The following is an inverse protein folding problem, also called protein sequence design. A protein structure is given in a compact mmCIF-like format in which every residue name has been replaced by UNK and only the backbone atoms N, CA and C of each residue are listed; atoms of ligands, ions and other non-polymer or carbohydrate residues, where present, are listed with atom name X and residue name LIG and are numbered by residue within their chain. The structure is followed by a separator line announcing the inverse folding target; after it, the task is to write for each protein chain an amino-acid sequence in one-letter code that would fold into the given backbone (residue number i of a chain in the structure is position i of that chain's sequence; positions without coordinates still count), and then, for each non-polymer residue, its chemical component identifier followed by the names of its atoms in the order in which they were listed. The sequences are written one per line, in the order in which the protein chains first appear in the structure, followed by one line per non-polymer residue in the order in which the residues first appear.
data_IF_233016338649
#
_entry.id   IF_233016338649
#
_cell.length_a   1.000
_cell.length_b   1.000
_cell.length_c   1.000
_cell.angle_alpha   90.00
_cell.angle_beta   90.00
_cell.angle_gamma   90.00
#
_symmetry.space_group_name_H-M   'P 1'
#
loop_
_entity.id
_entity.type
_entity.pdbx_description
1 polymer ?
#
# COMPACT_ATOMS: atom_id res chain seq x y z
N UNK A 1 -14.55 -12.79 7.28
CA UNK A 1 -13.88 -12.97 6.27
C UNK A 1 -13.58 -11.90 5.19
N UNK A 2 -14.61 -11.40 4.79
CA UNK A 2 -14.62 -10.27 3.39
C UNK A 2 -14.03 -9.05 3.41
N UNK A 3 -13.88 -8.46 4.50
CA UNK A 3 -12.75 -7.34 4.77
C UNK A 3 -11.01 -7.90 4.50
N UNK A 4 -11.21 -9.37 4.93
CA UNK A 4 -9.78 -9.40 5.26
C UNK A 4 -9.20 -10.03 3.24
N UNK A 5 -10.13 -10.68 2.42
CA UNK A 5 -9.37 -10.91 1.19
C UNK A 5 -9.59 -9.86 0.28
N UNK A 6 -10.54 -8.64 0.90
CA UNK A 6 -10.71 -7.21 -0.17
C UNK A 6 -9.38 -6.65 0.06
N UNK A 7 -8.56 -6.61 1.19
CA UNK A 7 -7.74 -5.79 1.66
C UNK A 7 -6.69 -6.77 1.12
N UNK A 8 -6.63 -7.81 1.15
CA UNK A 8 -5.31 -8.58 0.49
C UNK A 8 -5.24 -8.69 -0.81
N UNK A 9 -6.59 -8.94 -1.51
CA UNK A 9 -6.90 -8.47 -3.22
C UNK A 9 -5.64 -7.55 -3.63
N UNK A 10 -5.92 -6.33 -3.16
CA UNK A 10 -5.14 -5.01 -3.80
C UNK A 10 -3.93 -5.56 -3.37
N UNK A 11 -3.57 -6.08 -2.55
CA UNK A 11 -2.02 -6.05 -2.10
C UNK A 11 -1.39 -7.36 -3.27
N UNK A 12 -2.45 -8.23 -3.32
CA UNK A 12 -1.75 -9.59 -4.52
C UNK A 12 -1.76 -9.35 -5.77
N UNK A 13 -2.69 -8.69 -6.14
CA UNK A 13 -2.97 -8.27 -7.34
C UNK A 13 -2.00 -7.12 -7.98
N UNK A 14 -1.45 -5.74 -7.28
CA UNK A 14 -0.76 -5.14 -7.05
C UNK A 14 0.63 -6.23 -7.27
N UNK A 15 1.62 -6.78 -6.39
CA UNK A 15 2.46 -6.86 -6.03
C UNK A 15 2.78 -8.42 -5.83
N UNK A 16 1.74 -8.73 -6.01
CA UNK A 16 1.92 -10.60 -5.84
C UNK A 16 2.62 -11.20 -6.97
N UNK A 17 3.25 -12.44 -6.52
CA UNK A 17 3.33 -13.11 -7.17
C UNK A 17 2.57 -14.63 -7.72
N UNK A 18 3.18 -15.34 -8.75
CA UNK A 18 2.19 -16.51 -9.07
C UNK A 18 1.75 -17.67 -7.95
N UNK A 19 2.92 -17.53 -6.95
CA UNK A 19 2.64 -18.29 -5.59
C UNK A 19 1.86 -18.05 -4.70
N UNK A 20 1.83 -16.25 -4.26
CA UNK A 20 0.79 -15.56 -3.63
C UNK A 20 -0.70 -15.42 -4.06
N UNK A 21 -0.76 -15.54 -5.62
CA UNK A 21 -1.84 -15.83 -6.06
C UNK A 21 -2.34 -17.02 -5.67
N UNK A 22 -1.64 -18.13 -5.88
CA UNK A 22 -1.87 -19.46 -5.58
C UNK A 22 -2.46 -19.60 -3.47
N UNK A 23 -1.72 -19.38 -3.15
CA UNK A 23 -2.16 -19.30 -1.78
C UNK A 23 -3.88 -18.45 -1.93
N UNK A 24 -3.60 -17.22 -2.48
CA UNK A 24 -4.88 -16.21 -2.28
C UNK A 24 -6.48 -16.87 -2.90
N UNK A 25 -5.95 -18.13 -3.44
CA UNK A 25 -7.27 -18.78 -4.38
C UNK A 25 -7.28 -20.09 -3.44
N UNK A 26 -6.02 -20.33 -2.45
CA UNK A 26 -6.26 -21.71 -1.58
C UNK A 26 -7.02 -21.28 -0.43
N UNK A 27 -6.71 -19.88 0.08
CA UNK A 27 -7.58 -19.35 1.25
C UNK A 27 -8.86 -19.29 0.51
N UNK A 28 -9.26 -18.66 -0.52
CA UNK A 28 -10.71 -18.75 -0.97
C UNK A 28 -11.03 -19.73 -0.88
N UNK A 29 -10.73 -20.32 -1.43
CA UNK A 29 -11.66 -21.69 -1.91
C UNK A 29 -11.95 -22.38 -0.43
N UNK A 30 -11.13 -22.44 1.21
CA UNK A 30 -11.62 -23.12 2.08
C UNK A 30 -12.70 -22.32 2.71
N UNK A 31 -12.42 -20.95 2.66
CA UNK A 31 -13.63 -19.69 2.65
C UNK A 31 -14.56 -20.44 1.97
N UNK A 32 -14.53 -20.99 0.92
CA UNK A 32 -15.79 -21.15 0.14
C UNK A 32 -17.00 -22.31 0.80
N UNK A 33 -15.60 -23.27 0.90
CA UNK A 33 -16.55 -24.38 1.70
C UNK A 33 -16.89 -24.34 3.24
N UNK A 34 -16.19 -23.23 3.89
CA UNK A 34 -16.75 -22.96 4.82
C UNK A 34 -18.38 -22.49 4.84
N UNK A 35 -18.22 -21.43 3.88
CA UNK A 35 -19.81 -21.07 3.84
C UNK A 35 -21.28 -22.13 3.34
N UNK A 36 -20.56 -22.91 2.49
CA UNK A 36 -21.20 -24.56 2.17
C UNK A 36 -21.61 -24.85 3.42
N UNK A 37 -20.90 -25.53 4.31
CA UNK A 37 -21.23 -25.80 5.32
C UNK A 37 -22.26 -25.26 6.33
N UNK A 38 -21.75 -23.83 6.70
CA UNK A 38 -22.41 -22.95 7.06
C UNK A 38 -24.05 -23.11 6.68
N UNK A 39 -24.21 -23.06 5.11
CA UNK A 39 -25.54 -23.00 4.45
C UNK A 39 -26.34 -24.35 4.65
N UNK A 40 -25.44 -25.40 5.49
CA UNK A 40 -25.96 -26.88 5.30
C UNK A 40 -26.27 -27.26 6.60
N UNK A 41 -25.90 -25.75 7.45
CA UNK A 41 -26.33 -26.12 8.95
C UNK A 41 -24.88 -27.01 9.66
N UNK A 42 -24.05 -27.44 9.26
CA UNK A 42 -23.02 -27.95 9.88
C UNK A 42 -21.94 -26.87 10.45
N UNK A 43 -22.20 -26.17 11.58
CA UNK A 43 -21.30 -24.88 12.29
C UNK A 43 -19.93 -25.60 12.86
N UNK A 44 -20.01 -26.26 12.78
CA UNK A 44 -18.75 -27.43 13.65
C UNK A 44 -17.37 -27.22 11.97
N UNK A 45 -17.54 -28.06 11.46
CA UNK A 45 -16.97 -28.01 9.63
C UNK A 45 -16.52 -26.77 9.56
N UNK A 46 -17.94 -25.98 9.25
CA UNK A 46 -17.73 -24.51 8.84
C UNK A 46 -16.62 -23.48 9.72
N UNK A 47 -16.82 -23.69 11.09
CA UNK A 47 -15.83 -23.04 12.26
C UNK A 47 -14.08 -23.44 11.49
N UNK A 48 -14.59 -24.98 11.73
CA UNK A 48 -12.66 -25.18 10.78
C UNK A 48 -12.48 -24.91 9.83
N UNK A 49 -13.11 -24.89 9.03
CA UNK A 49 -12.62 -24.18 7.48
C UNK A 49 -12.19 -22.66 7.54
N UNK A 50 -13.26 -21.81 8.10
CA UNK A 50 -12.68 -20.47 8.67
C UNK A 50 -11.28 -20.60 9.01
N UNK A 51 -11.23 -21.77 10.27
CA UNK A 51 -9.93 -21.11 10.79
C UNK A 51 -8.75 -21.35 9.74
N UNK A 52 -8.77 -22.67 8.87
CA UNK A 52 -7.72 -22.91 7.97
C UNK A 52 -7.40 -21.69 6.41
N UNK A 53 -8.68 -21.29 6.20
CA UNK A 53 -8.19 -20.04 5.88
C UNK A 53 -8.25 -19.00 6.46
N UNK A 54 -8.31 -18.78 7.38
CA UNK A 54 -7.33 -17.61 8.15
C UNK A 54 -5.74 -18.22 8.47
N UNK A 55 -5.65 -19.49 8.73
CA UNK A 55 -4.18 -19.30 8.82
C UNK A 55 -3.52 -19.35 7.31
N UNK A 56 -4.32 -19.71 6.36
CA UNK A 56 -3.32 -19.49 5.32
C UNK A 56 -2.93 -18.09 4.89
N UNK A 57 -4.45 -17.20 5.07
CA UNK A 57 -4.11 -15.83 4.97
C UNK A 57 -2.99 -15.18 5.89
N UNK A 58 -3.26 -15.63 7.10
CA UNK A 58 -1.77 -15.12 7.73
C UNK A 58 -0.60 -14.89 7.84
N UNK A 59 -0.28 -16.11 6.56
CA UNK A 59 0.59 -16.28 6.04
C UNK A 59 1.59 -15.21 4.84
N UNK A 60 0.22 -15.39 3.99
CA UNK A 60 0.44 -14.59 2.80
C UNK A 60 0.28 -13.24 3.34
N UNK A 61 -0.50 -12.92 4.30
CA UNK A 61 -0.07 -11.36 4.73
C UNK A 61 1.01 -10.88 5.35
N UNK A 62 1.69 -11.84 6.09
CA UNK A 62 2.98 -11.72 6.66
C UNK A 62 3.95 -12.12 5.58
N UNK A 63 3.61 -12.57 4.48
CA UNK A 63 4.53 -12.76 3.49
C UNK A 63 5.07 -11.35 2.41
N UNK A 64 3.75 -11.20 2.04
CA UNK A 64 3.45 -9.69 1.48
C UNK A 64 4.05 -8.76 2.08
N UNK A 65 3.72 -8.29 3.49
CA UNK A 65 4.25 -7.44 4.49
C UNK A 65 5.85 -7.14 3.61
N UNK A 66 5.86 -9.10 4.38
CA UNK A 66 8.09 -8.62 4.64
C UNK A 66 8.62 -8.33 3.60
N UNK A 67 8.31 -9.26 2.27
CA UNK A 67 9.01 -9.67 1.36
C UNK A 67 8.87 -8.13 -0.04
N UNK A 68 7.91 -7.74 -0.16
CA UNK A 68 7.11 -7.05 -0.97
C UNK A 68 7.63 -5.18 -0.48
N UNK A 69 6.39 -5.12 0.52
CA UNK A 69 6.56 -4.20 1.15
C UNK A 69 7.60 -3.40 2.01
N UNK A 70 7.90 -3.53 3.05
CA UNK A 70 8.63 -3.28 3.58
C UNK A 70 10.13 -2.97 3.49
N UNK A 71 10.42 -3.89 2.52
CA UNK A 71 11.26 -4.32 1.75
C UNK A 71 12.00 -2.98 0.75
N UNK A 72 10.75 -3.03 0.11
CA UNK A 72 10.80 -1.92 -0.99
C UNK A 72 10.46 -0.62 -0.56
N UNK A 73 9.69 -0.24 1.13
CA UNK A 73 9.64 0.83 1.58
C UNK A 73 11.20 1.43 1.85
N UNK A 74 12.11 0.41 2.42
CA UNK A 74 13.50 0.84 3.07
C UNK A 74 14.23 1.00 1.70
N UNK A 75 14.13 0.16 0.79
CA UNK A 75 14.93 0.63 -0.50
C UNK A 75 14.57 2.00 -0.55
N UNK A 76 13.55 2.26 -0.93
CA UNK A 76 12.89 3.86 -1.62
C UNK A 76 13.84 4.38 -0.77
N UNK A 77 13.70 4.61 0.83
CA UNK A 77 13.58 5.53 1.70
C UNK A 77 15.36 5.66 2.37
N UNK A 78 16.06 4.46 2.06
CA UNK A 78 17.37 4.63 1.98
C UNK A 78 18.36 5.01 0.69
N UNK A 79 17.34 4.65 -0.41
CA UNK A 79 18.02 5.35 -1.46
C UNK A 79 17.46 7.08 -2.00
N UNK A 80 16.62 7.45 -1.10
CA UNK A 80 15.86 8.64 -1.33
C UNK A 80 16.50 9.29 -0.25
N UNK A 81 17.06 9.19 0.93
CA UNK A 81 17.74 9.81 2.08
C UNK A 81 18.96 11.12 1.58
N UNK A 82 19.97 10.39 0.80
CA UNK A 82 20.94 11.44 0.31
C UNK A 82 20.68 12.43 -0.01
N UNK A 83 19.27 12.42 -1.11
CA UNK A 83 18.84 13.54 -2.27
C UNK A 83 18.01 14.46 -1.38
N UNK A 84 17.69 14.16 -0.16
CA UNK A 84 17.09 15.00 0.54
C UNK A 84 17.75 15.49 1.62
N UNK A 85 18.58 14.93 2.11
CA UNK A 85 20.12 15.56 3.15
C UNK A 85 20.33 16.32 2.24
N UNK A 86 21.28 16.50 1.39
CA UNK A 86 21.94 16.94 0.60
C UNK A 86 21.13 18.50 -0.06
N UNK A 87 19.84 18.79 -0.14
CA UNK A 87 19.07 18.94 -0.71
C UNK A 87 18.85 20.41 0.30
N UNK A 88 19.28 20.23 1.59
CA UNK A 88 18.90 20.74 2.78
C UNK A 88 17.68 21.40 3.23
N UNK A 89 16.67 21.00 2.89
CA UNK A 89 15.07 21.27 3.01
C UNK A 89 14.22 20.87 4.02
N UNK A 90 14.34 21.42 5.32
CA UNK A 90 14.05 21.05 6.65
C UNK A 90 13.05 20.12 6.39
N UNK A 91 11.38 20.83 5.41
CA UNK A 91 10.45 19.70 5.01
C UNK A 91 10.48 18.63 4.75
N UNK A 92 11.67 18.48 3.47
CA UNK A 92 11.76 17.23 2.99
C UNK A 92 12.33 16.33 4.26
N UNK A 93 13.25 16.73 4.98
CA UNK A 93 14.27 16.08 5.92
C UNK A 93 13.05 15.33 7.26
N UNK A 94 11.85 16.43 7.23
CA UNK A 94 10.66 15.83 8.59
C UNK A 94 10.12 14.79 7.72
N UNK A 95 9.61 14.78 6.50
CA UNK A 95 8.54 13.83 5.47
C UNK A 95 9.84 12.76 5.74
N UNK A 96 11.32 12.50 5.58
CA UNK A 96 11.84 11.54 5.83
C UNK A 96 11.81 11.01 6.95
N UNK A 97 12.07 11.66 8.10
CA UNK A 97 11.45 11.20 9.48
C UNK A 97 10.79 10.36 9.92
N UNK A 98 9.44 11.23 9.17
CA UNK A 98 7.95 10.34 9.19
C UNK A 98 8.42 8.50 8.62
N UNK A 99 8.95 8.86 7.57
CA UNK A 99 8.84 7.34 6.94
C UNK A 99 9.53 6.55 7.23
N UNK A 100 10.99 6.88 8.04
CA UNK A 100 11.11 5.75 9.03
C UNK A 100 10.47 5.50 10.30
N UNK A 101 10.04 6.28 10.63
CA UNK A 101 9.36 6.09 12.18
C UNK A 101 8.25 5.37 11.71
N UNK A 102 7.70 5.23 10.78
CA UNK A 102 6.33 4.60 10.45
C UNK A 102 6.66 3.11 10.10
N UNK A 103 7.99 3.13 8.99
CA UNK A 103 8.17 2.05 8.91
C UNK A 103 9.04 0.93 10.08
N UNK A 104 9.64 1.48 11.48
CA UNK A 104 9.95 0.89 12.44
C UNK A 104 8.52 0.89 13.50
N UNK A 105 7.96 1.60 13.35
CA UNK A 105 5.99 0.84 13.96
C UNK A 105 5.42 -0.32 12.67
N UNK A 106 5.82 -0.19 12.09
CA UNK A 106 5.34 -1.38 11.28
C UNK A 106 6.07 -2.53 11.43
N UNK A 107 7.18 -2.59 11.28
CA UNK A 107 7.97 -3.39 11.97
C UNK A 107 7.71 -4.33 13.92
N UNK A 108 7.33 -3.12 14.55
CA UNK A 108 6.85 -3.21 16.19
C UNK A 108 5.47 -4.33 15.89
N UNK A 109 4.80 -3.72 14.97
CA UNK A 109 3.55 -4.79 14.74
C UNK A 109 3.71 -6.03 14.07
N UNK A 110 4.34 -6.07 12.87
CA UNK A 110 4.86 -7.33 12.71
C UNK A 110 5.54 -8.41 13.54
N UNK A 111 6.04 -8.06 14.76
CA UNK A 111 7.12 -8.40 15.99
C UNK A 111 5.56 -9.11 16.81
N UNK A 112 4.75 -8.07 16.93
CA UNK A 112 3.72 -8.20 18.18
C UNK A 112 2.67 -9.51 17.41
N UNK A 113 2.34 -9.24 16.15
CA UNK A 113 1.93 -10.37 15.20
C UNK A 113 2.55 -11.58 15.62
N UNK A 114 4.24 -11.98 15.08
CA UNK A 114 4.96 -12.69 14.84
C UNK A 114 5.00 -13.47 16.79
N UNK A 115 5.19 -12.71 17.39
CA UNK A 115 4.64 -13.75 19.06
C UNK A 115 3.52 -13.89 19.14
N UNK A 116 2.23 -13.52 18.58
CA UNK A 116 0.98 -13.64 19.31
C UNK A 116 0.49 -15.04 19.28
N UNK A 117 -0.19 -15.95 20.29
CA UNK A 117 -0.58 -16.93 20.06
C UNK A 117 -0.74 -17.35 19.03
N UNK A 118 0.03 -18.37 18.42
CA UNK A 118 -0.44 -19.45 17.37
C UNK A 118 -1.63 -19.37 16.47
N UNK A 119 -2.83 -19.68 17.18
CA UNK A 119 -3.92 -20.05 17.21
C UNK A 119 -5.03 -18.62 16.93
N UNK A 120 -4.30 -17.38 16.80
CA UNK A 120 -5.11 -16.31 16.95
C UNK A 120 -4.44 -15.88 15.80
N UNK A 121 -5.01 -16.68 14.52
CA UNK A 121 -5.29 -15.80 13.36
C UNK A 121 -5.77 -14.66 12.74
N UNK A 122 -7.12 -14.69 13.28
CA UNK A 122 -7.61 -13.17 13.10
C UNK A 122 -6.62 -11.99 13.61
N UNK A 123 -6.03 -11.70 14.65
CA UNK A 123 -5.09 -10.91 15.19
C UNK A 123 -4.60 -10.75 14.56
N UNK A 124 -3.49 -12.02 14.01
CA UNK A 124 -2.15 -11.99 13.51
C UNK A 124 -2.58 -10.81 12.34
N UNK A 125 -3.56 -11.55 11.10
CA UNK A 125 -4.16 -10.87 10.58
C UNK A 125 -4.38 -9.15 10.47
N UNK A 126 -4.90 -8.91 11.50
CA UNK A 126 -5.22 -7.14 11.77
C UNK A 126 -4.16 -6.43 12.09
N UNK A 127 -3.05 -7.11 12.60
CA UNK A 127 -2.03 -6.94 12.75
C UNK A 127 -1.22 -6.34 12.04
N UNK A 128 -0.93 -7.65 10.88
CA UNK A 128 -0.22 -7.54 9.51
C UNK A 128 -0.89 -6.26 8.36
N UNK A 129 -2.35 -6.29 8.49
CA UNK A 129 -2.89 -4.91 8.29
C UNK A 129 -2.25 -3.39 8.13
N UNK A 130 -3.05 -3.59 9.61
CA UNK A 130 -2.16 -2.31 10.20
C UNK A 130 -0.67 -2.23 10.26
N UNK A 131 0.55 -3.06 9.85
CA UNK A 131 1.83 -3.08 9.58
C UNK A 131 1.32 -2.47 8.03
N UNK A 132 1.02 -3.02 7.12
CA UNK A 132 0.82 -2.77 5.66
C UNK A 132 0.56 -1.19 5.59
N UNK A 133 -0.45 -0.52 6.56
CA UNK A 133 -1.15 0.36 6.15
C UNK A 133 0.17 1.48 6.62
N UNK A 134 1.03 1.34 7.65
CA UNK A 134 2.12 2.17 7.92
C UNK A 134 2.81 2.10 7.04
N UNK A 135 3.60 0.59 6.19
CA UNK A 135 4.46 0.98 5.09
C UNK A 135 3.79 1.99 4.04
N UNK A 136 3.01 1.60 3.48
CA UNK A 136 2.13 2.44 2.39
C UNK A 136 2.48 3.75 2.53
N UNK A 137 2.21 4.31 4.09
CA UNK A 137 2.34 6.04 4.49
C UNK A 137 3.75 5.96 4.37
N UNK A 138 4.57 5.10 4.87
CA UNK A 138 6.15 5.63 4.52
C UNK A 138 6.55 5.41 3.46
N UNK A 139 6.06 4.75 2.70
CA UNK A 139 6.62 5.12 1.42
C UNK A 139 6.11 6.45 0.61
N UNK A 140 4.91 6.92 1.02
CA UNK A 140 4.04 8.15 0.00
C UNK A 140 5.15 9.17 0.75
N UNK A 141 5.25 8.99 2.33
CA UNK A 141 6.70 10.24 3.10
C UNK A 141 7.59 10.17 2.42
N UNK A 142 8.26 8.97 1.99
CA UNK A 142 9.69 8.80 1.17
C UNK A 142 9.46 9.46 -0.51
N UNK A 143 8.36 9.45 -0.86
CA UNK A 143 7.89 10.44 -2.04
C UNK A 143 7.87 11.82 -2.39
N UNK A 144 7.11 11.98 -0.65
CA UNK A 144 6.86 13.62 -0.59
C UNK A 144 8.32 14.56 -0.36
N UNK A 145 9.22 13.66 0.35
CA UNK A 145 10.75 14.51 0.74
C UNK A 145 11.20 14.69 -0.22
N UNK A 146 11.24 13.29 -1.78
CA UNK A 146 12.17 13.36 -2.73
C UNK A 146 11.53 14.79 -3.73
N UNK A 147 10.02 14.72 -4.04
CA UNK A 147 9.45 15.82 -4.57
C UNK A 147 9.98 17.12 -3.56
N UNK A 148 9.65 17.06 -2.57
CA UNK A 148 10.10 18.30 -1.89
C UNK A 148 11.76 18.65 -2.18
N UNK A 149 12.56 17.87 -2.02
CA UNK A 149 13.75 17.85 -2.18
C UNK A 149 14.06 18.47 -3.71
N UNK A 150 13.65 18.43 -4.70
CA UNK A 150 13.77 18.25 -6.08
C UNK A 150 13.06 20.01 -6.48
N UNK A 151 12.07 20.45 -5.73
CA UNK A 151 11.37 21.27 -6.42
C UNK A 151 12.33 22.54 -6.05
N UNK A 152 12.41 23.58 -6.89
CA UNK A 152 12.82 24.93 -7.36
C UNK A 152 12.22 25.64 -6.13
N UNK A 153 12.92 26.71 -5.35
CA UNK A 153 12.26 27.35 -4.26
C UNK A 153 11.25 28.36 -4.48
N UNK A 154 11.34 28.87 -6.34
CA UNK A 154 10.28 30.10 -6.73
C UNK A 154 9.14 29.24 -6.86
N UNK A 155 8.85 27.61 -7.25
CA UNK A 155 8.01 27.28 -7.15
C UNK A 155 7.75 26.48 -5.99
N UNK A 156 8.03 26.42 -5.02
CA UNK A 156 7.68 25.85 -3.54
C UNK A 156 6.63 27.14 -3.14
N UNK A 157 6.65 28.54 -3.58
CA UNK A 157 6.02 29.72 -3.16
C UNK A 157 4.17 29.14 -3.11
N UNK A 158 4.51 28.49 -4.70
CA UNK A 158 2.78 28.39 -4.71
C UNK A 158 2.34 26.56 -4.78
N UNK A 159 3.02 26.08 -4.03
CA UNK A 159 2.45 24.93 -3.49
C UNK A 159 2.31 24.91 -2.03
N UNK A 160 2.42 26.13 -0.95
CA UNK A 160 2.34 26.40 0.16
C UNK A 160 0.57 26.67 0.50
N UNK A 161 0.44 25.96 1.75
CA UNK A 161 -1.21 26.27 2.13
C UNK A 161 -1.50 27.64 2.18
N UNK A 162 -2.07 28.24 0.99
CA UNK A 162 -2.77 29.76 0.78
C UNK A 162 -4.08 29.32 2.49
N UNK A 163 -3.76 30.27 2.18
CA UNK A 163 -5.00 31.16 3.30
C UNK A 163 -6.35 30.94 2.76
N UNK A 164 -7.72 30.88 3.08
CA UNK A 164 -8.89 30.72 2.13
C UNK A 164 -8.78 32.48 1.65
N UNK A 165 -8.64 33.54 2.34
CA UNK A 165 -8.16 34.95 2.38
C UNK A 165 -7.04 35.41 0.66
N UNK A 166 -6.10 34.78 1.07
CA UNK A 166 -4.93 34.88 -0.20
C UNK A 166 -5.44 33.93 -1.31
N UNK A 167 -6.46 32.66 -1.31
CA UNK A 167 -6.69 32.70 -2.38
C UNK A 167 -7.82 33.34 -3.11
N UNK A 168 -8.30 33.69 -2.43
CA UNK A 168 -9.54 34.92 -3.18
C UNK A 168 -8.63 36.02 -3.55
N UNK A 169 -7.84 36.68 -3.63
CA UNK A 169 -7.07 37.92 -3.41
C UNK A 169 -5.77 37.31 -5.04
N UNK A 170 -6.18 35.78 -5.66
CA UNK A 170 -4.91 35.58 -6.68
C UNK A 170 -5.51 36.02 -7.90
N UNK A 171 -4.43 36.48 -8.57
CA UNK A 171 -5.20 37.55 -9.94
C UNK A 171 -4.68 36.37 -10.64
N UNK A 172 -5.92 35.55 -11.24
CA UNK A 172 -5.92 34.31 -12.08
C UNK A 172 -5.17 34.49 -13.22
N UNK A 173 -3.86 33.60 -13.50
CA UNK A 173 -3.14 33.29 -14.61
C UNK A 173 -3.92 32.27 -15.84
N UNK A 174 -4.02 32.21 -16.95
CA UNK A 174 -4.95 31.66 -17.81
C UNK A 174 -5.19 30.29 -17.61
N UNK A 175 -6.27 29.56 -17.34
CA UNK A 175 -7.09 28.73 -16.88
C UNK A 175 -6.46 27.32 -17.57
N UNK A 176 -5.90 26.46 -16.97
CA UNK A 176 -4.82 25.24 -17.41
C UNK A 176 -5.84 24.61 -16.16
N UNK A 177 -6.69 23.36 -16.61
CA UNK A 177 -7.55 22.71 -15.55
C UNK A 177 -6.11 22.04 -15.06
N UNK A 178 -7.19 22.24 -13.03
CA UNK A 178 -5.95 21.73 -12.14
C UNK A 178 -5.86 20.51 -12.65
N UNK A 179 -6.13 19.41 -13.06
CA UNK A 179 -5.86 18.19 -13.23
C UNK A 179 -4.60 18.01 -14.10
N UNK A 180 -4.69 19.28 -15.66
CA UNK A 180 -3.23 19.23 -16.66
C UNK A 180 -2.30 19.67 -15.96
N UNK A 181 -2.27 20.72 -14.77
CA UNK A 181 -1.30 21.02 -14.36
C UNK A 181 -0.52 20.14 -13.64
N UNK A 182 -1.30 19.74 -12.44
CA UNK A 182 -0.59 18.64 -11.54
C UNK A 182 -0.22 17.48 -12.91
N UNK A 183 -0.84 16.93 -13.56
CA UNK A 183 -0.32 16.00 -15.04
C UNK A 183 1.19 16.64 -15.75
N UNK A 184 1.12 17.93 -15.72
CA UNK A 184 2.54 18.54 -16.45
C UNK A 184 3.58 18.37 -15.30
N UNK A 185 3.12 18.78 -14.22
CA UNK A 185 4.37 18.72 -13.61
C UNK A 185 4.99 17.52 -12.89
N UNK A 186 3.75 16.90 -12.52
CA UNK A 186 4.46 15.08 -12.29
C UNK A 186 5.42 14.75 -13.73
N UNK A 187 4.36 14.85 -14.40
CA UNK A 187 5.04 14.33 -16.09
C UNK A 187 6.35 14.85 -16.11
N UNK A 188 6.63 16.36 -15.78
CA UNK A 188 7.96 16.76 -16.16
C UNK A 188 9.02 16.50 -15.06
N UNK A 189 8.59 16.00 -13.69
CA UNK A 189 9.15 15.54 -12.60
C UNK A 189 9.51 14.25 -13.24
N UNK A 190 8.90 13.50 -13.58
CA UNK A 190 8.85 12.16 -14.21
C UNK A 190 10.03 12.06 -15.59
N UNK A 191 9.79 13.17 -16.29
CA UNK A 191 11.02 13.01 -17.60
C UNK A 191 12.50 13.76 -16.76
N UNK A 192 12.17 13.63 -15.72
CA UNK A 192 13.67 14.80 -14.81
C UNK A 192 14.29 13.26 -14.54
N UNK A 193 14.15 12.29 -14.20
CA UNK A 193 14.90 11.24 -13.42
C UNK A 193 14.53 11.02 -11.94
N UNK A 194 13.20 10.18 -11.98
CA UNK A 194 12.84 10.03 -10.35
C UNK A 194 13.77 8.50 -10.63
N UNK A 195 13.65 7.97 -11.21
CA UNK A 195 14.21 6.40 -11.03
C UNK A 195 14.38 6.04 -12.80
N UNK A 196 15.73 5.11 -13.11
CA UNK A 196 16.13 4.86 -14.55
C UNK A 196 14.89 3.56 -14.11
N UNK A 197 13.40 3.31 -14.95
CA UNK A 197 13.05 1.64 -15.02
C UNK A 197 12.36 1.36 -13.56
N UNK A 198 12.84 1.53 -12.09
CA UNK A 198 12.22 0.55 -11.17
C UNK A 198 11.09 1.08 -10.54
N UNK A 199 10.46 2.08 -10.40
CA UNK A 199 9.30 2.19 -9.38
C UNK A 199 8.53 3.69 -10.05
N UNK A 200 7.26 2.74 -10.09
CA UNK A 200 6.25 3.52 -10.80
C UNK A 200 5.23 4.83 -9.17
N UNK A 201 5.53 5.36 -9.33
CA UNK A 201 5.22 6.96 -8.53
C UNK A 201 3.32 6.53 -8.34
N UNK A 202 2.76 6.44 -8.98
CA UNK A 202 1.86 6.32 -9.32
C UNK A 202 0.94 4.98 -8.81
N UNK A 203 1.83 3.90 -9.20
CA UNK A 203 1.47 2.57 -8.76
C UNK A 203 1.80 2.48 -7.42
N UNK A 204 2.39 2.84 -6.71
CA UNK A 204 3.15 3.08 -5.12
C UNK A 204 2.01 4.16 -3.95
N UNK A 205 1.74 4.94 -4.41
CA UNK A 205 1.02 5.94 -3.49
C UNK A 205 -0.44 5.57 -3.89
N UNK A 206 -1.13 5.21 -5.06
CA UNK A 206 -2.88 4.85 -5.45
C UNK A 206 -2.71 3.50 -4.96
N UNK A 207 -1.87 2.83 -4.20
CA UNK A 207 -1.99 1.15 -3.64
C UNK A 207 -2.56 1.32 -2.71
N UNK A 208 -3.10 2.39 -2.30
CA UNK A 208 -4.50 2.50 -1.24
C UNK A 208 -5.83 2.56 -1.78
N UNK A 209 -6.03 2.78 -2.77
CA UNK A 209 -7.43 3.53 -3.62
C UNK A 209 -7.73 2.58 -4.53
N UNK A 210 -7.46 1.27 -4.77
CA UNK A 210 -7.99 0.31 -5.62
C UNK A 210 -8.15 0.34 -7.20
N UNK A 211 -7.32 1.67 -7.55
CA UNK A 211 -7.69 2.48 -8.99
C UNK A 211 -7.08 1.89 -10.21
N UNK A 212 -6.44 0.86 -10.06
CA UNK A 212 -6.43 -0.82 -10.86
C UNK A 212 -7.53 -1.58 -10.86
N UNK A 213 -8.86 -0.92 -11.16
CA UNK A 213 -9.89 -2.07 -11.22
C UNK A 213 -10.19 -3.30 -12.45
N UNK A 214 -8.55 -3.80 -12.96
CA UNK A 214 -9.07 -4.51 -14.25
C UNK A 214 -8.43 -5.95 -13.82
N UNK A 215 -7.86 -6.30 -12.40
CA UNK A 215 -8.06 -7.72 -12.15
C UNK A 215 -8.25 -7.80 -10.95
N UNK A 216 -9.64 -8.66 -10.87
CA UNK A 216 -10.38 -9.48 -9.95
C UNK A 216 -9.52 -10.43 -10.06
N UNK A 217 -8.73 -11.28 -9.18
CA UNK A 217 -7.92 -12.66 -9.05
C UNK A 217 -9.07 -13.34 -9.30
N UNK A 218 -10.07 -13.33 -8.56
CA UNK A 218 -11.37 -13.87 -8.38
C UNK A 218 -12.23 -14.63 -9.24
N UNK A 219 -12.18 -13.33 -10.30
CA UNK A 219 -12.58 -12.80 -11.38
C UNK A 219 -12.09 -13.29 -12.78
N UNK A 220 -10.62 -13.14 -12.82
CA UNK A 220 -10.10 -13.90 -13.65
C UNK A 220 -9.70 -15.32 -13.81
N UNK A 221 -9.46 -15.60 -12.90
CA UNK A 221 -9.25 -16.96 -12.40
C UNK A 221 -10.81 -18.01 -11.81
N UNK A 222 -11.90 -17.64 -13.14
CA UNK A 222 -13.19 -18.27 -13.15
C UNK A 222 -12.95 -19.28 -12.25
N UNK A 223 -13.28 -20.13 -11.00
CA UNK A 223 -13.09 -21.50 -10.05
C UNK A 223 -13.86 -22.18 -11.01
N UNK A 224 -12.99 -23.20 -11.93
CA UNK A 224 -13.80 -24.06 -12.44
C UNK A 224 -14.30 -24.99 -11.19
N UNK A 225 -15.26 -24.91 -10.52
CA UNK A 225 -15.89 -25.78 -10.19
C UNK A 225 -17.08 -26.45 -10.81
N UNK A 226 -16.43 -27.35 -11.26
CA UNK A 226 -16.73 -28.33 -11.76
C UNK A 226 -17.97 -29.18 -11.36
N UNK A 227 -19.49 -28.79 -12.33
CA UNK A 227 -20.33 -29.34 -12.03
C UNK A 227 -20.20 -30.79 -11.86
#
# INVERSE_FOLDING_TARGET
NKYFFFFLNTCVSNFGDKNDIALFIDAAKENYKAHEFYLQGNYNQAFKEIRLAHKILSKLYRQILVQKYRRDARILLDKGAPIIVGAKDPRAEHFLKLGYRDLVDAYRLQRQADNSNRFLFSLKIRLYIDAIKLVRQAKRYAFLGLIESKTPLPDKKDFQTQTLNEYLNKTKPPHIPDFDRVKNTITNMLNRRLFPNYYDFFRHIHDNYGLKYDRDILKENQIEISK
#
